data_IF_251855548797
#
_entry.id   IF_251855548797
#
_cell.length_a   1.000
_cell.length_b   1.000
_cell.length_c   1.000
_cell.angle_alpha   90.00
_cell.angle_beta   90.00
_cell.angle_gamma   90.00
#
_symmetry.space_group_name_H-M   'P 1'
#
loop_
_entity.id
_entity.type
_entity.pdbx_description
1 polymer ?
#
# COMPACT_ATOMS: atom_id res chain seq x y z
N UNK A 1 11.36 -0.93 -14.78
CA UNK A 1 10.59 -1.65 -14.81
C UNK A 1 9.84 -0.79 -16.27
N UNK A 2 9.10 -1.43 -17.08
CA UNK A 2 7.95 -0.32 -17.58
C UNK A 2 6.80 -0.31 -17.15
N UNK A 3 5.16 0.08 -17.54
CA UNK A 3 4.63 0.00 -16.82
C UNK A 3 3.89 -1.11 -16.93
N UNK A 4 3.96 -2.29 -18.02
CA UNK A 4 3.53 -3.54 -18.42
C UNK A 4 4.16 -4.45 -17.23
N UNK A 5 5.70 -4.20 -17.12
CA UNK A 5 6.12 -5.33 -16.22
C UNK A 5 5.79 -5.17 -14.85
N UNK A 6 5.53 -3.61 -14.19
CA UNK A 6 4.95 -3.46 -13.05
C UNK A 6 3.60 -3.93 -12.54
N UNK A 7 2.86 -3.99 -13.91
CA UNK A 7 1.68 -4.61 -13.35
C UNK A 7 1.38 -6.38 -13.51
N UNK A 8 2.59 -6.60 -14.04
CA UNK A 8 2.95 -8.24 -13.89
C UNK A 8 3.05 -8.70 -12.38
N UNK A 9 4.11 -7.71 -12.11
CA UNK A 9 4.67 -8.12 -10.90
C UNK A 9 3.39 -7.63 -9.54
N UNK A 10 2.63 -6.58 -9.57
CA UNK A 10 1.19 -6.22 -9.33
C UNK A 10 0.65 -8.04 -8.96
N UNK A 11 0.41 -8.06 -10.21
CA UNK A 11 -0.70 -9.60 -10.12
C UNK A 11 0.28 -10.27 -9.29
N UNK A 12 1.67 -10.64 -9.86
CA UNK A 12 1.93 -11.80 -9.03
C UNK A 12 1.74 -11.55 -7.71
N UNK A 13 2.08 -10.91 -7.12
CA UNK A 13 2.41 -9.82 -5.56
C UNK A 13 0.80 -10.89 -4.65
N UNK A 14 -0.05 -10.34 -5.88
CA UNK A 14 -1.56 -10.19 -5.58
C UNK A 14 -1.54 -11.42 -5.07
N UNK A 15 -1.32 -12.37 -6.56
CA UNK A 15 -1.73 -13.77 -6.45
C UNK A 15 -0.79 -14.91 -5.37
N UNK A 16 0.06 -14.22 -4.97
CA UNK A 16 1.09 -14.87 -4.16
C UNK A 16 0.34 -14.95 -2.53
N UNK A 17 -0.44 -13.41 -1.92
CA UNK A 17 -1.16 -13.05 -1.04
C UNK A 17 -2.07 -14.14 -1.05
N UNK A 18 -3.30 -14.18 -1.96
CA UNK A 18 -4.44 -14.78 -2.49
C UNK A 18 -4.24 -16.37 -1.97
N UNK A 19 -3.50 -17.07 -2.39
CA UNK A 19 -2.81 -18.48 -2.52
C UNK A 19 -2.36 -18.41 -0.67
N UNK A 20 -1.95 -17.91 -0.22
CA UNK A 20 -1.66 -17.69 1.67
C UNK A 20 -3.34 -17.87 2.12
N UNK A 21 -4.12 -16.53 2.06
CA UNK A 21 -5.61 -16.40 2.15
C UNK A 21 -6.15 -17.86 1.84
N UNK A 22 -6.17 -18.34 0.58
CA UNK A 22 -6.99 -19.32 0.25
C UNK A 22 -6.54 -21.06 1.40
N UNK A 23 -5.33 -21.07 1.83
CA UNK A 23 -4.92 -21.43 3.28
C UNK A 23 -5.01 -21.55 4.41
N UNK A 24 -6.12 -20.21 4.24
CA UNK A 24 -7.02 -19.61 6.10
C UNK A 24 -5.72 -18.74 6.75
N UNK A 25 -4.53 -18.05 5.95
CA UNK A 25 -3.62 -17.02 6.36
C UNK A 25 -4.33 -16.12 6.52
N UNK A 26 -4.86 -14.82 7.76
CA UNK A 26 -5.61 -13.49 7.55
C UNK A 26 -4.29 -12.88 8.03
N UNK A 27 -3.70 -13.28 8.57
CA UNK A 27 -2.29 -12.45 9.30
C UNK A 27 -0.86 -12.21 8.69
N UNK A 28 -0.72 -11.32 8.48
CA UNK A 28 0.76 -11.74 7.78
C UNK A 28 2.82 -10.67 8.56
N UNK A 29 2.96 -11.52 9.09
CA UNK A 29 4.29 -10.94 9.61
C UNK A 29 4.72 -10.15 8.75
N UNK A 30 5.44 -9.04 8.78
CA UNK A 30 6.36 -8.18 8.26
C UNK A 30 7.45 -9.06 8.24
N UNK A 31 8.15 -9.78 8.44
CA UNK A 31 9.45 -10.96 8.04
C UNK A 31 9.08 -11.44 6.68
N UNK A 32 7.54 -12.38 6.40
CA UNK A 32 6.99 -12.93 5.65
C UNK A 32 6.92 -11.53 4.10
N UNK A 33 6.19 -10.54 4.49
CA UNK A 33 6.09 -9.62 3.18
C UNK A 33 7.61 -8.73 2.62
N UNK A 34 8.05 -8.68 3.70
CA UNK A 34 9.63 -8.71 3.37
C UNK A 34 10.31 -9.50 2.59
N UNK A 35 10.39 -10.81 2.61
CA UNK A 35 10.24 -11.76 2.21
C UNK A 35 10.11 -12.28 0.50
N UNK A 36 9.08 -11.69 0.43
CA UNK A 36 8.63 -12.16 -0.74
C UNK A 36 9.52 -11.89 -2.27
N UNK A 37 9.61 -12.53 -2.78
CA UNK A 37 10.39 -12.84 -4.26
C UNK A 37 9.35 -13.03 -5.21
N UNK A 38 10.00 -12.09 -6.22
CA UNK A 38 9.27 -12.78 -7.95
C UNK A 38 10.29 -12.87 -8.90
N UNK A 39 10.46 -13.93 -9.68
CA UNK A 39 11.19 -14.64 -10.20
C UNK A 39 13.03 -14.77 -10.38
N UNK A 40 12.72 -15.41 -8.77
CA UNK A 40 13.82 -15.60 -8.47
C UNK A 40 14.41 -14.32 -7.40
N UNK A 41 13.71 -12.90 -7.70
CA UNK A 41 14.49 -11.65 -7.01
C UNK A 41 13.58 -11.18 -5.98
N UNK A 42 14.19 -10.92 -5.37
CA UNK A 42 13.50 -10.34 -3.45
C UNK A 42 13.59 -8.68 -3.89
N UNK A 43 12.07 -9.00 -4.23
CA UNK A 43 11.26 -7.26 -3.54
C UNK A 43 10.19 -7.69 -2.53
N UNK A 44 10.45 -6.91 -1.56
CA UNK A 44 9.79 -6.76 -0.21
C UNK A 44 8.45 -5.95 -0.65
N UNK A 45 7.37 -6.46 -0.60
CA UNK A 45 6.34 -5.80 -0.66
C UNK A 45 5.40 -4.77 0.27
N UNK A 46 6.19 -4.77 1.18
CA UNK A 46 6.34 -3.40 2.57
C UNK A 46 7.50 -2.76 3.11
N UNK A 47 7.80 -1.56 3.59
CA UNK A 47 8.48 -1.12 4.29
C UNK A 47 9.07 -1.22 5.59
N UNK A 48 10.20 -0.79 6.09
CA UNK A 48 10.12 -0.81 7.61
C UNK A 48 9.68 0.21 8.55
N UNK A 49 10.06 1.13 7.46
CA UNK A 49 9.89 2.70 8.66
C UNK A 49 8.86 3.59 7.81
N UNK A 50 8.83 3.74 6.19
CA UNK A 50 8.03 4.44 5.81
C UNK A 50 6.63 3.51 5.41
N UNK A 51 5.26 4.72 5.50
CA UNK A 51 4.19 4.20 5.03
C UNK A 51 3.82 3.99 3.49
N UNK A 52 4.95 4.40 2.77
CA UNK A 52 4.59 3.91 0.97
C UNK A 52 6.02 3.69 0.65
N UNK A 53 5.60 2.37 -0.35
CA UNK A 53 6.33 1.57 -0.49
C UNK A 53 6.56 1.75 -1.79
N UNK A 54 7.78 2.27 -2.70
CA UNK A 54 8.10 2.02 -3.93
C UNK A 54 9.61 1.70 -4.11
N UNK A 55 9.57 0.01 -4.94
CA UNK A 55 10.80 -0.43 -5.24
C UNK A 55 11.52 0.88 -5.97
N UNK A 56 12.98 0.43 -5.95
CA UNK A 56 13.61 1.54 -6.71
C UNK A 56 13.60 1.44 -8.40
N UNK A 57 13.20 0.31 -9.11
CA UNK A 57 13.29 -0.17 -10.12
C UNK A 57 12.23 -0.04 -10.48
N UNK A 58 10.75 0.46 -9.44
CA UNK A 58 9.54 0.88 -10.15
C UNK A 58 9.64 2.21 -10.29
N UNK A 59 8.50 2.90 -11.27
CA UNK A 59 7.96 4.36 -11.20
C UNK A 59 6.98 4.44 -10.13
N UNK A 60 6.27 3.96 -10.18
CA UNK A 60 5.09 4.09 -9.23
C UNK A 60 5.08 3.77 -7.68
N UNK A 61 4.48 3.61 -6.60
CA UNK A 61 3.81 2.91 -5.77
C UNK A 61 3.63 1.57 -5.89
N UNK A 62 4.26 1.08 -4.85
CA UNK A 62 3.94 -0.93 -4.90
C UNK A 62 2.63 -0.93 -3.73
N UNK A 63 3.10 -0.78 -2.18
CA UNK A 63 1.95 -0.57 -0.99
C UNK A 63 1.99 0.42 -0.57
N UNK A 64 0.98 0.48 0.30
CA UNK A 64 0.96 2.01 1.29
C UNK A 64 0.61 0.97 3.09
N UNK A 65 0.68 1.16 4.13
CA UNK A 65 1.09 0.75 5.22
C UNK A 65 -0.01 1.27 6.23
N UNK A 66 -1.22 0.87 7.16
CA UNK A 66 -0.87 1.78 8.06
C UNK A 66 -0.49 1.20 9.42
N UNK A 67 0.41 1.51 10.51
CA UNK A 67 0.73 1.20 11.30
C UNK A 67 -0.41 1.28 12.45
N UNK A 68 -0.32 -0.28 12.67
CA UNK A 68 -0.96 -0.59 14.19
C UNK A 68 -0.92 0.67 15.67
N UNK A 69 -2.17 0.88 16.20
CA UNK A 69 -2.32 1.79 17.10
C UNK A 69 -3.12 1.46 17.99
N UNK A 70 -2.19 0.65 19.59
CA UNK A 70 -2.91 0.48 20.08
C UNK A 70 -4.18 0.75 20.84
N UNK A 71 -5.52 0.29 21.22
CA UNK A 71 -6.78 1.00 21.74
C UNK A 71 -6.10 1.59 22.69
N UNK A 72 -6.72 2.92 23.14
CA UNK A 72 -6.61 3.57 24.12
C UNK A 72 -5.50 4.76 23.45
N UNK A 73 -4.58 4.86 22.32
CA UNK A 73 -3.95 5.34 21.87
C UNK A 73 -4.47 6.43 20.81
N UNK A 74 -4.07 7.98 20.52
CA UNK A 74 -4.55 8.33 19.13
C UNK A 74 -3.83 7.93 18.22
N UNK A 75 -4.26 7.90 17.08
CA UNK A 75 -3.73 7.19 15.83
C UNK A 75 -2.73 8.51 15.35
N UNK A 76 -1.63 8.34 15.04
CA UNK A 76 -0.76 9.31 14.32
C UNK A 76 -1.34 9.95 13.02
N UNK A 77 -2.17 9.82 12.59
CA UNK A 77 -2.34 9.82 10.94
C UNK A 77 -3.81 9.84 11.08
N UNK A 78 -4.62 10.76 10.62
CA UNK A 78 -5.91 10.85 9.98
C UNK A 78 -6.68 9.97 9.07
N UNK A 79 -6.15 9.28 8.84
CA UNK A 79 -6.29 8.04 7.83
C UNK A 79 -7.67 7.55 7.87
N UNK A 80 -8.99 8.11 7.37
CA UNK A 80 -10.19 7.86 7.56
C UNK A 80 -11.15 7.07 6.62
N UNK A 81 -11.22 5.52 6.65
CA UNK A 81 -12.59 5.12 5.82
C UNK A 81 -13.75 6.51 6.10
N UNK A 82 -14.04 6.72 5.12
CA UNK A 82 -15.81 7.60 4.71
C UNK A 82 -16.58 7.04 4.60
N UNK A 83 -17.85 7.39 5.25
CA UNK A 83 -19.09 6.66 4.51
C UNK A 83 -19.58 6.38 3.56
N UNK A 84 -18.91 6.82 2.47
CA UNK A 84 -19.22 6.40 0.73
C UNK A 84 -17.72 5.53 0.97
N UNK A 85 -17.25 4.54 1.66
CA UNK A 85 -16.65 3.36 1.57
C UNK A 85 -14.89 3.83 1.41
N UNK A 86 -14.60 5.01 0.72
CA UNK A 86 -13.17 5.53 0.45
C UNK A 86 -12.67 5.36 1.46
N UNK A 87 -11.26 5.17 1.30
CA UNK A 87 -10.10 5.19 1.98
C UNK A 87 -9.08 7.22 1.80
N UNK A 88 -9.52 8.13 2.82
CA UNK A 88 -8.97 9.07 2.50
C UNK A 88 -7.10 8.85 3.19
N UNK A 89 -6.25 9.12 2.54
CA UNK A 89 -4.96 8.59 3.06
C UNK A 89 -4.17 9.90 2.92
N UNK A 90 -3.81 10.28 4.02
CA UNK A 90 -2.68 11.41 4.37
C UNK A 90 -1.80 11.55 3.46
N UNK A 91 -1.02 12.52 2.91
CA UNK A 91 0.24 13.02 2.76
C UNK A 91 1.07 12.82 3.71
N UNK A 92 2.68 12.20 3.02
CA UNK A 92 2.99 12.05 3.38
C UNK A 92 4.00 13.47 3.72
N UNK A 93 3.81 14.24 4.86
CA UNK A 93 4.22 15.62 5.16
C UNK A 93 3.40 16.62 4.57
N UNK A 94 3.63 18.05 4.32
CA UNK A 94 2.99 19.07 3.99
C UNK A 94 3.48 19.66 2.19
N UNK A 95 4.33 18.54 1.98
CA UNK A 95 5.06 19.21 0.74
C UNK A 95 4.63 17.73 -0.11
N UNK A 96 3.42 18.49 -1.05
CA UNK A 96 2.36 17.87 -2.31
C UNK A 96 4.06 17.15 -3.22
N UNK A 97 5.29 17.74 -3.41
CA UNK A 97 6.07 17.19 -4.20
C UNK A 97 6.80 16.14 -3.53
N UNK A 98 6.35 16.09 -2.26
CA UNK A 98 7.26 14.87 -1.47
C UNK A 98 7.56 13.59 -2.44
N UNK A 99 8.76 13.16 -2.21
CA UNK A 99 9.52 11.96 -3.19
C UNK A 99 8.25 10.89 -3.16
N UNK A 100 7.27 10.20 -2.21
CA UNK A 100 6.66 9.39 -1.64
C UNK A 100 5.09 9.72 -2.34
N UNK A 101 4.71 11.14 -2.37
CA UNK A 101 3.53 11.58 -2.41
C UNK A 101 3.39 11.21 -4.28
N UNK A 102 4.60 11.62 -4.74
CA UNK A 102 4.62 11.49 -6.44
C UNK A 102 4.75 10.11 -6.89
N UNK A 103 5.22 9.46 -5.99
CA UNK A 103 5.44 7.98 -6.41
C UNK A 103 3.58 7.29 -6.26
N UNK A 104 2.48 7.62 -5.21
CA UNK A 104 1.14 7.42 -5.32
C UNK A 104 0.67 7.98 -6.27
N UNK A 105 0.91 9.52 -6.47
CA UNK A 105 0.23 10.11 -7.72
C UNK A 105 0.78 9.54 -9.39
N UNK A 106 1.83 8.80 -9.55
CA UNK A 106 1.84 8.06 -10.92
C UNK A 106 1.34 6.77 -10.88
N UNK A 107 1.27 6.26 -9.69
CA UNK A 107 0.26 5.00 -9.40
C UNK A 107 -1.45 5.54 -10.13
N UNK A 108 -1.33 6.48 -9.34
CA UNK A 108 -2.89 7.39 -10.02
C UNK A 108 -2.62 7.26 -11.68
N UNK A 109 -1.91 8.25 -12.26
CA UNK A 109 -1.78 8.70 -13.57
C UNK A 109 -1.25 7.31 -14.54
N UNK A 110 -1.00 6.70 -13.63
CA UNK A 110 -0.69 5.01 -14.18
C UNK A 110 -2.08 3.62 -14.78
N UNK A 111 -2.97 4.12 -13.86
CA UNK A 111 -4.00 3.23 -13.09
C UNK A 111 -2.92 2.01 -12.84
N UNK A 112 -2.50 1.91 -11.83
CA UNK A 112 -1.98 0.46 -11.35
C UNK A 112 -2.32 0.37 -10.29
N UNK A 113 -2.61 -0.43 -9.71
CA UNK A 113 -3.24 -0.76 -8.21
C UNK A 113 -1.89 -1.18 -6.95
N UNK A 114 -2.59 -0.68 -6.05
CA UNK A 114 -2.29 -0.95 -5.13
C UNK A 114 -2.45 -1.89 -3.91
N UNK A 115 -1.16 -2.60 -3.23
CA UNK A 115 -1.72 -2.92 -1.88
C UNK A 115 -2.04 -2.37 -0.95
N UNK A 116 -2.43 -2.06 -0.02
CA UNK A 116 -2.67 -1.66 1.35
C UNK A 116 -2.90 -3.07 2.74
N UNK A 117 -1.22 -2.34 3.46
CA UNK A 117 -1.16 -3.28 4.68
C UNK A 117 -1.71 -2.50 5.68
N UNK A 118 -2.72 -2.82 6.30
CA UNK A 118 -3.55 -2.64 7.85
C UNK A 118 -2.78 -3.36 8.40
N UNK A 119 -2.15 -2.80 9.67
CA UNK A 119 -1.45 -3.20 10.88
C UNK A 119 -2.57 -3.43 12.17
N UNK A 120 -2.39 -4.52 11.77
CA UNK A 120 -3.26 -4.75 13.61
C UNK A 120 -2.57 -5.64 15.14
N UNK A 121 -1.59 -5.83 14.61
CA UNK A 121 -0.37 -5.81 15.84
C UNK A 121 0.77 -5.66 15.75
N UNK A 122 1.91 -5.45 16.60
CA UNK A 122 3.60 -4.79 16.42
C UNK A 122 4.12 -5.76 15.25
N UNK A 123 4.07 -5.32 14.27
CA UNK A 123 5.04 -5.77 12.89
C UNK A 123 3.83 -7.09 12.54
N UNK A 124 2.63 -7.12 12.27
CA UNK A 124 1.85 -7.71 11.84
C UNK A 124 0.21 -7.13 11.10
N UNK A 125 0.07 -7.64 9.92
CA UNK A 125 -0.64 -6.90 9.01
C UNK A 125 -1.46 -7.62 8.58
N UNK A 126 -2.82 -7.13 7.98
CA UNK A 126 -3.59 -7.97 7.40
C UNK A 126 -3.30 -6.78 5.58
N UNK A 127 -3.58 -7.78 4.70
CA UNK A 127 -3.53 -7.33 3.09
C UNK A 127 -5.01 -7.14 2.48
N UNK A 128 -4.95 -6.02 1.98
CA UNK A 128 -6.20 -5.47 0.99
C UNK A 128 -5.67 -5.20 -0.17
N UNK A 129 -6.33 -5.48 -1.26
CA UNK A 129 -6.01 -5.23 -2.84
C UNK A 129 -7.15 -5.95 -3.47
N UNK A 130 -7.16 -5.68 -4.87
CA UNK A 130 -6.31 -4.24 -5.23
C UNK A 130 -7.28 -3.06 -4.99
N UNK A 131 -6.49 -2.28 -4.22
CA UNK A 131 -6.47 -0.34 -3.91
C UNK A 131 -6.18 0.19 -5.04
N UNK A 132 -7.18 1.28 -5.24
CA UNK A 132 -7.02 2.31 -6.40
C UNK A 132 -7.06 3.79 -5.68
N UNK A 133 -6.23 4.39 -6.64
CA UNK A 133 -6.46 5.74 -5.88
C UNK A 133 -7.38 6.44 -6.60
N UNK A 134 -8.11 6.86 -6.56
CA UNK A 134 -9.60 7.69 -7.14
C UNK A 134 -9.44 8.90 -7.37
N UNK A 135 -8.92 9.20 -6.40
CA UNK A 135 -8.76 11.33 -6.72
C UNK A 135 -7.13 11.39 -5.93
N UNK A 136 -6.76 12.37 -6.60
CA UNK A 136 -5.41 12.91 -5.74
C UNK A 136 -5.92 14.77 -5.28
N UNK A 137 -5.63 14.76 -4.49
CA UNK A 137 -6.49 16.11 -3.87
C UNK A 137 -4.78 16.62 -3.20
N UNK A 138 -3.91 17.75 -3.99
CA UNK A 138 -3.11 18.24 -2.69
C UNK A 138 -3.59 19.74 -2.19
N UNK A 139 -4.72 19.94 -2.46
CA UNK A 139 -4.82 21.01 -1.64
C UNK A 139 -5.80 20.49 -0.43
N UNK A 140 -5.71 19.70 -0.08
CA UNK A 140 -6.50 18.89 1.35
C UNK A 140 -5.10 17.66 1.59
N UNK A 141 -4.21 17.83 1.20
CA UNK A 141 -3.21 16.94 1.01
C UNK A 141 -3.26 15.79 1.69
N UNK A 142 -4.42 14.72 0.23
CA UNK A 142 -4.86 13.53 0.66
C UNK A 142 -4.82 13.04 -0.93
N UNK A 143 -5.08 11.70 -0.66
CA UNK A 143 -5.35 10.42 -1.22
C UNK A 143 -6.71 10.22 -1.57
N UNK A 144 -7.13 10.09 -2.03
CA UNK A 144 -8.59 8.98 -1.91
C UNK A 144 -9.12 7.67 -2.70
N UNK A 145 -8.85 6.66 -2.08
CA UNK A 145 -8.72 5.49 -2.23
C UNK A 145 -10.01 4.65 -2.22
N UNK A 146 -10.10 4.00 -3.28
CA UNK A 146 -11.29 2.59 -3.58
C UNK A 146 -10.32 1.36 -3.14
N UNK A 147 -11.32 1.16 -1.81
CA UNK A 147 -10.87 -0.60 -1.61
C UNK A 147 -11.76 -1.56 -1.98
N UNK A 148 -10.65 -2.90 -2.28
CA UNK A 148 -11.65 -3.70 -3.22
C UNK A 148 -12.86 -4.13 -2.20
N UNK A 149 -13.75 -4.89 -2.68
CA UNK A 149 -15.02 -4.94 -2.36
C UNK A 149 -15.04 -5.97 -1.99
#
# INVERSE_FOLDING_TARGET
MNGGEEREFRNAAMAWLDGLKKNGQKRFPYRELAGFECNGVRIPLIDRQRGIRKPASFYAALSLRTTYTPPGQAKPYEDQITDDGLLHYKYRGNDPKHHENRSLRAAYDLELPLIWFVGVAKGVYEARYPVWIRDDRPEELEFVLELPG
#
